data_IF_268098426596
#
_entry.id   IF_268098426596
#
_cell.length_a   1.000
_cell.length_b   1.000
_cell.length_c   1.000
_cell.angle_alpha   90.00
_cell.angle_beta   90.00
_cell.angle_gamma   90.00
#
_symmetry.space_group_name_H-M   'P 1'
#
loop_
_entity.id
_entity.type
_entity.pdbx_description
1 polymer ?
#
# COMPACT_ATOMS: atom_id res chain seq x y z
N UNK A 1 -14.95 -54.46 40.62
CA UNK A 1 -15.89 -53.25 40.15
C UNK A 1 -15.45 -52.40 39.33
N UNK A 2 -15.27 -52.35 38.14
CA UNK A 2 -14.07 -51.54 37.47
C UNK A 2 -14.93 -49.93 36.68
N UNK A 3 -14.73 -48.79 37.79
CA UNK A 3 -15.24 -47.96 37.42
C UNK A 3 -14.76 -47.82 35.68
N UNK A 4 -15.57 -47.64 34.76
CA UNK A 4 -15.37 -46.50 32.85
C UNK A 4 -15.14 -45.13 33.40
N UNK A 5 -13.87 -44.88 33.17
CA UNK A 5 -13.72 -43.35 32.97
C UNK A 5 -14.21 -43.02 31.84
N UNK A 6 -15.55 -42.32 31.28
CA UNK A 6 -15.12 -42.06 30.05
C UNK A 6 -14.78 -40.26 29.97
N UNK A 7 -13.94 -40.28 28.95
CA UNK A 7 -13.35 -39.21 28.68
C UNK A 7 -13.88 -38.49 27.67
N UNK A 8 -14.70 -37.46 27.85
CA UNK A 8 -14.99 -36.60 27.13
C UNK A 8 -14.08 -35.67 26.25
N UNK A 9 -13.65 -35.94 25.24
CA UNK A 9 -12.85 -34.99 24.40
C UNK A 9 -13.57 -33.37 24.32
N UNK A 10 -13.04 -32.76 24.43
CA UNK A 10 -13.52 -31.17 23.55
C UNK A 10 -14.20 -31.49 23.01
N UNK A 11 -15.02 -30.55 23.27
CA UNK A 11 -16.08 -29.86 21.94
C UNK A 11 -15.18 -29.57 20.41
N UNK A 12 -15.42 -30.27 19.60
CA UNK A 12 -15.52 -30.03 18.36
C UNK A 12 -15.76 -29.02 17.40
N UNK A 13 -14.98 -27.65 17.40
CA UNK A 13 -15.64 -26.45 17.11
C UNK A 13 -16.49 -26.54 15.58
N UNK A 14 -17.62 -26.42 15.79
CA UNK A 14 -18.27 -26.65 14.65
C UNK A 14 -17.63 -25.27 13.49
N UNK A 15 -17.76 -26.38 12.17
CA UNK A 15 -17.17 -25.45 11.05
C UNK A 15 -18.33 -24.47 10.78
N UNK A 16 -18.25 -23.19 10.22
CA UNK A 16 -18.58 -21.98 10.10
C UNK A 16 -19.97 -22.58 8.59
N UNK A 17 -21.02 -22.17 8.68
CA UNK A 17 -21.79 -22.97 8.07
C UNK A 17 -22.02 -22.55 6.63
N UNK A 18 -20.92 -21.90 5.98
CA UNK A 18 -20.67 -21.61 4.68
C UNK A 18 -19.62 -22.16 4.24
N UNK A 19 -19.13 -22.96 3.49
CA UNK A 19 -18.06 -23.21 2.56
C UNK A 19 -17.31 -22.05 2.47
N UNK A 20 -16.19 -21.94 2.64
CA UNK A 20 -14.89 -21.00 2.62
C UNK A 20 -15.05 -20.34 0.92
N UNK A 21 -15.63 -21.34 -0.34
CA UNK A 21 -15.59 -21.07 -1.93
C UNK A 21 -17.09 -20.42 -2.00
N UNK A 22 -18.13 -20.78 -1.09
CA UNK A 22 -19.25 -19.37 -1.21
C UNK A 22 -19.11 -18.23 -1.04
N UNK A 23 -18.02 -17.78 0.13
CA UNK A 23 -17.81 -16.26 0.29
C UNK A 23 -16.70 -16.07 -0.82
N UNK A 24 -16.32 -16.66 -1.53
CA UNK A 24 -15.54 -16.43 -2.60
C UNK A 24 -16.01 -15.76 -3.80
N UNK A 25 -17.29 -16.68 -3.75
CA UNK A 25 -18.16 -16.42 -4.90
C UNK A 25 -18.88 -15.12 -4.99
N UNK A 26 -19.92 -15.01 -3.16
CA UNK A 26 -20.20 -14.03 -3.40
C UNK A 26 -19.27 -12.41 -2.99
N UNK A 27 -18.08 -12.58 -2.93
CA UNK A 27 -16.92 -11.45 -3.18
C UNK A 27 -16.83 -11.34 -4.77
N UNK A 28 -16.63 -12.54 -5.37
CA UNK A 28 -16.36 -12.34 -7.10
C UNK A 28 -17.70 -11.35 -7.80
N UNK A 29 -18.98 -12.00 -7.12
CA UNK A 29 -20.41 -10.99 -7.59
C UNK A 29 -20.47 -9.85 -6.94
N UNK A 30 -20.00 -9.63 -6.05
CA UNK A 30 -20.02 -7.87 -5.48
C UNK A 30 -19.26 -7.03 -6.56
N UNK A 31 -18.10 -7.68 -6.66
CA UNK A 31 -17.25 -7.06 -7.52
C UNK A 31 -17.37 -6.28 -9.13
N UNK A 32 -18.14 -7.96 -9.56
CA UNK A 32 -18.53 -7.19 -10.40
C UNK A 32 -19.76 -6.43 -10.80
N UNK A 33 -20.46 -7.05 -9.66
CA UNK A 33 -21.69 -5.87 -9.64
C UNK A 33 -21.29 -4.27 -9.42
N UNK A 34 -19.97 -3.78 -8.62
CA UNK A 34 -19.24 -2.32 -8.46
C UNK A 34 -18.81 -2.26 -10.03
N UNK A 35 -18.16 -3.34 -10.39
CA UNK A 35 -17.53 -2.72 -11.81
C UNK A 35 -18.63 -2.70 -12.94
N UNK A 36 -20.01 -3.48 -13.01
CA UNK A 36 -20.78 -2.96 -13.79
C UNK A 36 -21.66 -1.10 -13.65
N UNK A 37 -21.69 -1.04 -12.39
CA UNK A 37 -22.07 -0.04 -11.93
C UNK A 37 -20.87 1.01 -12.11
N UNK A 38 -19.38 1.13 -12.11
CA UNK A 38 -18.84 2.06 -12.27
C UNK A 38 -18.61 2.40 -13.63
N UNK A 39 -18.91 1.34 -14.49
CA UNK A 39 -18.68 1.35 -16.16
C UNK A 39 -19.71 2.40 -16.40
N UNK A 40 -21.59 1.98 -16.17
CA UNK A 40 -21.93 2.97 -16.18
C UNK A 40 -22.17 4.42 -15.72
N UNK A 41 -21.63 4.51 -14.72
CA UNK A 41 -21.36 6.05 -14.20
C UNK A 41 -20.18 6.76 -15.20
N UNK A 42 -19.11 5.82 -15.76
CA UNK A 42 -18.06 6.83 -16.46
C UNK A 42 -18.58 6.57 -17.81
N UNK A 43 -19.36 6.01 -18.20
CA UNK A 43 -19.58 5.71 -19.89
C UNK A 43 -17.95 4.96 -20.21
N UNK A 44 -17.21 3.92 -19.76
CA UNK A 44 -16.49 3.23 -20.28
C UNK A 44 -16.17 2.58 -19.66
N UNK A 45 -16.18 1.58 -21.04
CA UNK A 45 -16.58 0.20 -21.50
C UNK A 45 -14.97 -0.63 -21.16
N UNK A 46 -14.71 -1.02 -19.23
CA UNK A 46 -13.64 -2.03 -19.74
C UNK A 46 -13.39 -2.98 -20.20
N UNK A 47 -12.81 -3.04 -21.34
CA UNK A 47 -12.71 -4.52 -22.09
C UNK A 47 -11.57 -4.93 -20.94
N UNK A 48 -11.32 -6.18 -20.81
CA UNK A 48 -10.27 -6.95 -20.25
C UNK A 48 -9.14 -6.94 -21.34
N UNK A 49 -8.13 -6.07 -20.88
CA UNK A 49 -6.82 -5.92 -22.14
C UNK A 49 -5.87 -7.23 -21.44
N UNK A 50 -5.45 -7.78 -22.38
CA UNK A 50 -4.45 -8.50 -22.25
C UNK A 50 -2.86 -8.66 -21.46
N UNK A 51 -3.28 -7.94 -20.17
CA UNK A 51 -1.94 -7.63 -19.46
C UNK A 51 -2.90 -8.38 -18.14
N UNK A 52 -2.41 -9.15 -17.42
CA UNK A 52 -2.41 -10.40 -16.64
C UNK A 52 -3.10 -9.65 -15.69
N UNK A 53 -4.30 -9.95 -15.15
CA UNK A 53 -4.88 -9.31 -13.47
C UNK A 53 -3.92 -10.03 -12.53
N UNK A 54 -2.81 -9.83 -11.93
CA UNK A 54 -2.66 -10.59 -11.02
C UNK A 54 -1.13 -10.06 -10.40
N UNK A 55 -0.54 -9.00 -11.10
CA UNK A 55 0.45 -8.52 -11.24
C UNK A 55 -0.55 -6.79 -10.10
N UNK A 56 0.59 -6.72 -8.85
CA UNK A 56 0.38 -5.33 -8.07
C UNK A 56 0.69 -4.03 -8.87
N UNK A 57 0.95 -4.45 -9.55
CA UNK A 57 1.33 -3.38 -10.97
C UNK A 57 -0.05 -3.26 -11.67
N UNK A 58 -0.73 -4.19 -11.91
CA UNK A 58 -2.23 -3.79 -12.74
C UNK A 58 -3.02 -3.28 -11.93
N UNK A 59 -2.68 -3.40 -10.52
CA UNK A 59 -3.71 -3.43 -9.30
C UNK A 59 -3.18 -1.95 -9.06
N UNK A 60 -2.22 -1.12 -9.41
CA UNK A 60 -1.52 -0.30 -9.19
C UNK A 60 -2.35 0.80 -9.93
N UNK A 61 -2.32 0.53 -10.88
CA UNK A 61 -2.85 1.29 -12.33
C UNK A 61 -4.21 1.34 -12.24
N UNK A 62 -4.70 0.58 -12.06
CA UNK A 62 -6.35 0.23 -11.57
C UNK A 62 -6.98 1.54 -10.49
N UNK A 63 -6.36 1.28 -9.37
CA UNK A 63 -6.77 1.84 -8.36
C UNK A 63 -6.13 4.29 -8.93
N UNK A 64 -4.99 3.94 -9.51
CA UNK A 64 -4.91 5.57 -9.96
C UNK A 64 -5.33 5.95 -10.72
N UNK A 65 -6.29 4.77 -12.01
CA UNK A 65 -7.63 5.54 -12.61
C UNK A 65 -8.57 5.47 -11.68
N UNK A 66 -9.25 4.86 -10.86
CA UNK A 66 -10.46 4.83 -9.78
C UNK A 66 -10.38 6.19 -9.14
N UNK A 67 -9.47 6.36 -8.28
CA UNK A 67 -9.10 6.80 -7.11
C UNK A 67 -9.50 8.19 -7.04
N UNK A 68 -9.05 8.85 -7.79
CA UNK A 68 -9.77 10.64 -8.09
C UNK A 68 -10.97 10.50 -7.72
N UNK A 69 -11.96 9.91 -8.42
CA UNK A 69 -13.43 9.73 -7.86
C UNK A 69 -14.02 9.25 -6.73
N UNK A 70 -13.67 8.37 -6.70
CA UNK A 70 -14.15 7.43 -5.32
C UNK A 70 -13.70 8.04 -4.19
N UNK A 71 -12.71 8.64 -3.91
CA UNK A 71 -11.82 9.49 -2.64
C UNK A 71 -12.00 11.14 -2.44
N UNK A 72 -12.96 11.50 -3.15
CA UNK A 72 -13.37 12.73 -2.99
C UNK A 72 -11.74 13.17 -3.31
N UNK A 73 -10.89 13.58 -4.41
CA UNK A 73 -9.67 13.90 -4.78
C UNK A 73 -8.71 13.43 -3.63
N UNK A 74 -8.25 12.47 -3.43
CA UNK A 74 -7.21 11.97 -3.15
C UNK A 74 -6.68 11.73 -4.01
N UNK A 75 -5.09 11.22 -3.85
CA UNK A 75 -4.06 11.43 -5.07
C UNK A 75 -3.26 10.08 -4.08
N UNK A 76 -3.00 9.11 -5.03
CA UNK A 76 -2.51 7.83 -4.39
C UNK A 76 -0.65 8.39 -5.61
N UNK A 77 0.26 8.00 -5.28
CA UNK A 77 1.16 8.29 -5.47
C UNK A 77 2.42 6.91 -5.36
N UNK A 78 2.74 6.48 -6.01
CA UNK A 78 3.33 5.10 -5.93
C UNK A 78 4.98 5.47 -6.20
N UNK A 79 5.64 4.53 -5.30
CA UNK A 79 7.50 4.86 -5.81
C UNK A 79 7.67 2.84 -5.66
N UNK A 80 8.28 2.89 -6.83
CA UNK A 80 8.67 1.23 -7.07
C UNK A 80 10.20 1.37 -8.12
N UNK A 81 11.14 0.64 -6.84
CA UNK A 81 12.18 0.28 -7.49
C UNK A 81 13.08 -1.13 -6.99
N UNK A 82 13.76 -1.35 -8.04
CA UNK A 82 14.52 -2.93 -7.96
C UNK A 82 15.85 -1.93 -7.50
N UNK A 83 16.40 -2.11 -5.82
CA UNK A 83 18.00 -1.79 -5.47
C UNK A 83 18.85 -2.68 -5.60
N UNK A 84 19.87 -2.26 -6.45
CA UNK A 84 20.92 -3.12 -6.36
C UNK A 84 21.43 -3.81 -5.40
N UNK A 85 22.32 -4.88 -5.40
CA UNK A 85 23.05 -5.09 -4.38
C UNK A 85 24.16 -4.32 -3.72
N UNK A 86 24.24 -3.79 -2.64
CA UNK A 86 25.13 -2.86 -1.78
C UNK A 86 25.09 -1.93 -2.12
N UNK A 87 23.81 -0.97 -2.53
CA UNK A 87 23.94 0.22 -3.22
C UNK A 87 22.81 1.12 -2.46
N UNK A 88 22.70 2.43 -3.04
CA UNK A 88 21.41 3.26 -2.64
C UNK A 88 21.20 3.97 -3.62
N UNK A 89 19.50 4.18 -3.58
CA UNK A 89 19.28 4.61 -4.57
C UNK A 89 17.80 5.40 -4.13
N UNK A 90 17.11 6.24 -5.25
CA UNK A 90 16.17 7.14 -4.64
C UNK A 90 14.85 7.33 -5.70
N UNK A 91 14.18 7.81 -5.60
CA UNK A 91 12.85 8.41 -6.46
C UNK A 91 11.94 9.31 -5.88
N UNK A 92 12.03 10.17 -6.78
CA UNK A 92 11.28 11.16 -6.67
C UNK A 92 9.69 11.83 -7.50
N UNK A 93 8.45 11.99 -6.76
CA UNK A 93 7.36 11.94 -6.83
C UNK A 93 7.12 13.62 -7.10
N UNK A 94 6.86 14.58 -7.87
CA UNK A 94 5.95 15.56 -7.92
C UNK A 94 4.64 16.23 -7.03
N UNK A 95 4.75 16.54 -5.96
CA UNK A 95 3.38 16.65 -5.71
C UNK A 95 2.15 18.07 -6.74
N UNK A 96 0.99 17.07 -6.54
CA UNK A 96 0.32 17.70 -7.70
C UNK A 96 -0.35 18.91 -7.02
N UNK A 97 -0.59 18.80 -5.48
CA UNK A 97 -1.54 20.33 -5.17
C UNK A 97 -1.61 20.18 -3.29
N UNK A 98 -1.19 20.94 -2.71
CA UNK A 98 -0.99 20.76 -1.44
C UNK A 98 -2.48 20.28 -0.67
N UNK A 99 -1.58 19.21 0.51
CA UNK A 99 -2.71 18.38 1.06
C UNK A 99 -1.35 18.11 2.19
N UNK A 100 -2.31 16.79 2.94
CA UNK A 100 -1.91 16.18 3.73
C UNK A 100 -1.92 14.38 3.27
N UNK A 101 -0.53 14.24 3.62
CA UNK A 101 0.00 12.78 3.31
C UNK A 101 -0.81 11.58 4.51
N UNK A 102 -1.60 11.16 4.23
CA UNK A 102 -2.72 10.35 5.18
C UNK A 102 -2.00 9.17 5.30
N UNK A 103 -1.62 8.48 4.55
CA UNK A 103 -0.75 7.37 4.97
C UNK A 103 0.08 6.84 3.91
N UNK A 104 0.64 6.13 4.36
CA UNK A 104 2.35 5.54 3.76
C UNK A 104 2.09 3.92 3.37
N UNK A 105 1.89 3.05 2.44
CA UNK A 105 2.41 1.74 2.69
C UNK A 105 3.99 1.08 2.29
N UNK A 106 4.14 0.61 3.31
CA UNK A 106 5.65 0.09 2.65
C UNK A 106 5.55 -1.41 2.97
N UNK A 107 6.01 -2.26 1.83
CA UNK A 107 5.82 -3.87 1.51
C UNK A 107 7.07 -4.25 1.65
N UNK A 108 7.76 -4.65 2.59
CA UNK A 108 9.37 -5.28 2.37
C UNK A 108 8.63 -7.17 2.02
N UNK A 109 9.68 -7.43 1.01
CA UNK A 109 9.09 -8.78 0.54
C UNK A 109 9.79 -9.79 1.43
N UNK A 110 9.53 -11.26 1.30
CA UNK A 110 10.62 -12.43 2.28
C UNK A 110 11.99 -12.21 1.41
N UNK A 111 13.18 -12.22 2.20
CA UNK A 111 14.21 -12.50 2.25
C UNK A 111 15.16 -10.82 2.34
N UNK A 112 14.21 -9.84 2.29
CA UNK A 112 15.42 -8.30 2.53
C UNK A 112 15.87 -8.43 3.83
N UNK A 113 15.90 -9.91 5.31
CA UNK A 113 15.87 -9.63 6.25
C UNK A 113 16.67 -8.70 6.89
N UNK A 114 15.85 -7.52 6.70
CA UNK A 114 16.17 -6.29 7.80
C UNK A 114 17.46 -5.50 7.01
N UNK A 115 17.78 -6.11 5.78
CA UNK A 115 18.89 -5.14 4.99
C UNK A 115 18.41 -4.60 4.12
N UNK A 116 17.18 -4.10 3.89
CA UNK A 116 17.18 -3.02 2.82
C UNK A 116 16.20 -1.82 3.73
N UNK A 117 16.61 -0.71 3.86
CA UNK A 117 16.12 0.33 4.60
C UNK A 117 15.39 0.79 3.81
N UNK A 118 14.63 1.80 4.51
CA UNK A 118 13.69 2.80 3.49
C UNK A 118 13.05 4.08 4.51
N UNK A 119 13.58 4.86 3.35
CA UNK A 119 12.92 6.03 4.18
C UNK A 119 11.94 7.28 3.41
N UNK A 120 10.74 7.76 3.91
CA UNK A 120 10.24 8.79 3.22
C UNK A 120 10.36 10.08 3.60
N UNK A 121 10.60 11.14 2.40
CA UNK A 121 11.43 12.48 2.45
C UNK A 121 10.64 13.51 2.25
N UNK A 122 10.26 14.15 2.41
CA UNK A 122 9.76 15.78 1.89
C UNK A 122 10.76 16.84 1.26
N UNK A 123 10.45 17.22 0.01
CA UNK A 123 10.97 18.63 -0.84
C UNK A 123 10.06 19.64 -0.58
N UNK A 124 10.01 20.82 0.19
CA UNK A 124 9.35 22.36 -0.27
C UNK A 124 9.74 22.47 -1.32
N UNK A 125 9.50 23.44 -2.27
CA UNK A 125 9.51 24.44 -3.23
C UNK A 125 10.57 25.87 -2.48
N UNK A 126 10.51 25.79 -1.59
CA UNK A 126 11.34 27.04 -0.24
C UNK A 126 12.83 26.06 -0.16
N UNK A 127 13.03 24.73 -0.01
CA UNK A 127 14.47 24.21 0.15
C UNK A 127 14.00 23.52 1.79
N UNK A 128 14.96 22.88 1.89
CA UNK A 128 14.89 21.88 3.13
C UNK A 128 14.71 20.57 2.71
N UNK A 129 14.38 19.87 3.89
CA UNK A 129 14.69 18.66 4.26
C UNK A 129 13.73 18.40 5.24
N UNK A 130 12.26 17.34 5.12
CA UNK A 130 11.84 16.88 6.15
C UNK A 130 11.10 15.32 5.77
N UNK A 131 11.73 15.05 6.63
CA UNK A 131 12.01 13.74 6.96
C UNK A 131 10.08 13.26 7.08
N UNK A 132 9.11 12.80 6.64
CA UNK A 132 7.78 12.35 6.77
C UNK A 132 8.25 10.73 7.59
N UNK A 133 8.58 9.68 7.17
CA UNK A 133 8.92 8.21 7.98
C UNK A 133 9.95 7.63 7.82
N UNK A 134 10.90 7.76 8.41
CA UNK A 134 10.39 7.95 9.73
C UNK A 134 10.96 9.49 9.95
N UNK A 135 10.32 10.08 11.35
CA UNK A 135 10.08 11.58 11.86
C UNK A 135 11.46 11.73 12.28
N UNK A 136 12.66 11.01 12.55
CA UNK A 136 13.97 11.41 12.32
C UNK A 136 14.86 11.20 11.76
N UNK A 137 16.07 12.10 11.32
CA UNK A 137 16.69 12.03 10.35
C UNK A 137 17.59 10.85 10.28
N UNK A 138 18.37 10.10 11.16
CA UNK A 138 18.59 9.23 11.32
C UNK A 138 18.14 7.83 11.49
N UNK A 139 16.69 8.07 10.88
CA UNK A 139 16.16 6.89 11.20
C UNK A 139 15.71 5.98 10.05
N UNK A 140 15.51 4.71 9.95
CA UNK A 140 14.75 3.83 8.84
C UNK A 140 14.09 2.48 8.84
N UNK A 141 13.06 2.43 8.04
CA UNK A 141 12.09 1.32 8.44
C UNK A 141 13.58 0.13 7.84
N UNK A 142 13.23 -1.10 8.41
CA UNK A 142 13.88 -2.03 7.61
C UNK A 142 13.31 -3.51 8.48
N UNK A 143 12.58 -4.07 7.55
CA UNK A 143 11.71 -5.33 7.86
C UNK A 143 12.08 -6.83 6.74
N UNK A 144 11.55 -7.76 7.14
CA UNK A 144 11.52 -8.89 6.14
C UNK A 144 9.90 -9.42 6.09
N UNK A 145 9.57 -9.93 5.08
CA UNK A 145 7.96 -10.50 5.08
C UNK A 145 7.39 -9.86 5.54
N UNK A 146 7.21 -8.25 5.41
CA UNK A 146 6.04 -7.67 6.23
C UNK A 146 5.53 -6.26 5.44
N UNK A 147 4.48 -5.98 5.42
CA UNK A 147 4.19 -4.35 4.99
C UNK A 147 3.30 -4.67 6.14
N UNK A 148 3.78 -2.88 5.92
CA UNK A 148 3.33 -1.70 7.43
C UNK A 148 2.78 -0.97 6.64
N UNK A 149 1.44 -0.52 7.49
CA UNK A 149 1.08 0.84 7.02
C UNK A 149 1.03 1.73 8.08
N UNK A 150 1.40 2.93 7.57
CA UNK A 150 2.13 4.58 8.34
C UNK A 150 0.81 5.62 8.42
N UNK A 151 0.28 6.35 9.30
CA UNK A 151 -0.21 7.32 9.41
C UNK A 151 0.02 8.66 9.36
N UNK A 152 0.95 9.44 8.74
CA UNK A 152 1.50 10.36 8.97
C UNK A 152 1.17 11.60 9.30
N UNK A 153 0.13 11.75 9.16
CA UNK A 153 -1.09 13.36 8.61
C UNK A 153 0.05 14.18 8.43
N UNK A 154 0.87 14.20 7.65
CA UNK A 154 1.91 15.01 7.33
C UNK A 154 1.48 16.18 6.32
N UNK A 155 1.86 17.06 6.69
CA UNK A 155 1.23 18.63 5.69
C UNK A 155 2.28 18.57 4.59
N UNK A 156 1.76 18.77 3.09
CA UNK A 156 2.98 18.99 2.74
C UNK A 156 2.15 20.51 1.22
N UNK A 157 2.96 20.97 0.82
CA UNK A 157 2.43 22.33 0.15
C UNK A 157 3.22 21.85 -1.56
N UNK A 158 2.23 22.16 -2.52
CA UNK A 158 2.86 22.39 -3.68
C UNK A 158 3.02 23.53 -4.18
N UNK A 159 4.29 23.94 -4.76
CA UNK A 159 5.11 22.79 -5.25
C UNK A 159 5.81 22.46 -4.91
N UNK A 160 6.13 21.01 -4.94
CA UNK A 160 6.99 20.09 -3.77
C UNK A 160 7.24 18.80 -4.05
N UNK A 161 8.31 18.44 -3.79
CA UNK A 161 8.34 16.63 -4.06
C UNK A 161 8.22 15.63 -2.67
N UNK A 162 8.15 14.79 -3.17
CA UNK A 162 7.88 13.50 -2.28
C UNK A 162 9.45 12.33 -3.03
N UNK A 163 10.65 12.11 -2.03
CA UNK A 163 11.43 11.41 -1.93
C UNK A 163 11.53 9.99 -1.40
N UNK A 164 11.31 8.52 -1.72
CA UNK A 164 11.70 7.60 -1.04
C UNK A 164 13.05 7.07 -1.79
N UNK A 165 13.77 6.93 -0.51
CA UNK A 165 15.41 6.91 -0.39
C UNK A 165 15.46 5.00 -0.04
N UNK A 166 16.22 4.66 -0.69
CA UNK A 166 16.29 2.58 -0.22
C UNK A 166 17.57 2.71 -0.67
N UNK A 167 18.07 2.02 1.02
CA UNK A 167 19.62 1.37 1.14
C UNK A 167 19.41 -0.31 1.02
N UNK A 168 19.77 -0.91 0.03
CA UNK A 168 20.34 -2.67 0.08
C UNK A 168 21.66 -2.67 0.56
N UNK A 169 21.85 -3.08 1.86
CA UNK A 169 23.06 -3.66 2.29
C UNK A 169 23.57 -5.01 1.88
N UNK A 170 22.28 -5.74 1.74
CA UNK A 170 22.60 -7.29 1.23
C UNK A 170 23.12 -7.02 -0.18
N UNK A 171 24.20 -7.73 0.09
CA UNK A 171 25.90 -8.18 -1.03
C UNK A 171 25.63 -8.89 -1.92
N UNK A 172 24.23 -9.79 -1.93
CA UNK A 172 24.14 -10.68 -2.68
C UNK A 172 23.20 -10.78 -3.68
N UNK A 173 21.97 -10.20 -3.01
CA UNK A 173 20.33 -9.84 -3.66
C UNK A 173 19.96 -8.80 -3.91
N UNK A 174 19.44 -8.36 -5.20
CA UNK A 174 18.84 -7.09 -5.76
C UNK A 174 17.19 -7.48 -4.74
N UNK A 175 16.47 -6.25 -4.66
CA UNK A 175 15.25 -5.74 -3.70
C UNK A 175 14.56 -5.41 -4.22
N UNK A 176 13.11 -5.21 -4.02
CA UNK A 176 12.30 -4.33 -4.32
C UNK A 176 11.34 -4.12 -3.36
N UNK A 177 11.58 -2.82 -3.02
CA UNK A 177 10.97 -2.50 -1.54
C UNK A 177 9.17 -1.49 -2.34
N UNK A 178 8.27 -1.45 -2.98
CA UNK A 178 7.08 -0.76 -3.12
C UNK A 178 6.78 -0.08 -1.90
N UNK A 179 6.75 1.35 -2.17
CA UNK A 179 6.16 2.84 -1.16
C UNK A 179 4.94 3.54 -1.63
N UNK A 180 3.94 3.53 -1.59
CA UNK A 180 2.35 3.81 -2.09
C UNK A 180 2.38 5.21 -0.52
N UNK A 181 2.11 6.10 -1.14
CA UNK A 181 1.72 7.28 -0.44
C UNK A 181 0.25 7.75 -1.00
N UNK A 182 -1.11 8.06 0.33
CA UNK A 182 -1.83 9.16 -0.31
C UNK A 182 -2.14 10.01 0.40
N UNK A 183 -1.93 10.79 -0.56
CA UNK A 183 -2.07 12.60 -0.54
C UNK A 183 -3.42 12.95 -0.60
N UNK A 184 -4.56 13.58 0.19
CA UNK A 184 -5.29 14.12 0.12
C UNK A 184 -5.90 15.58 0.43
N UNK A 185 -6.43 16.40 -0.05
CA UNK A 185 -6.25 18.15 -0.38
C UNK A 185 -7.03 18.40 1.05
N UNK A 186 -5.94 19.44 1.78
CA UNK A 186 -6.87 20.14 2.56
C UNK A 186 -7.94 20.50 2.69
N UNK A 187 -8.61 20.94 1.71
CA UNK A 187 -10.13 21.14 1.35
C UNK A 187 -11.13 20.40 1.69
N UNK A 188 -10.73 18.95 2.04
CA UNK A 188 -11.31 17.69 1.93
C UNK A 188 -11.73 17.46 3.38
N UNK A 189 -10.44 17.92 4.46
CA UNK A 189 -10.51 17.78 5.89
C UNK A 189 -11.39 18.85 6.78
N UNK A 190 -11.79 19.69 6.48
CA UNK A 190 -12.92 21.22 7.19
C UNK A 190 -13.72 20.80 6.97
N UNK A 191 -14.63 19.65 6.02
CA UNK A 191 -15.79 19.63 5.96
C UNK A 191 -16.04 18.38 7.38
N UNK A 192 -16.47 18.13 8.43
CA UNK A 192 -16.46 17.59 9.18
C UNK A 192 -17.48 18.53 10.15
#
# INVERSE_FOLDING_TARGET
>A
MAEKNRFSGPPTPSLPDKAPWEAVQSLADKLDKLISIMEKQMGVTMTPGKGAPGTIGGLVALMQQLVPEVLGGSQIIPFQKTVATAYQDEQDRSIPFAGIIREVIMGFPAGCQQLVEVRMVYYPAGGGRHFVIPTIDSAFNALDDFTVVFQPRYLVAAPGQLRVEWWNYDSLNTHSVPVIATLVPTSLEVKK
#
